data_IF_069358699210
#
_entry.id   IF_069358699210
#
_cell.length_a   1.000
_cell.length_b   1.000
_cell.length_c   1.000
_cell.angle_alpha   90.00
_cell.angle_beta   90.00
_cell.angle_gamma   90.00
#
_symmetry.space_group_name_H-M   'P 1'
#
loop_
_entity.id
_entity.type
_entity.pdbx_description
1 polymer ?
#
# COMPACT_ATOMS: atom_id res chain seq x y z
N UNK A 1 20.72 -15.55 -20.94
CA UNK A 1 19.50 -14.86 -20.75
C UNK A 1 18.44 -15.71 -19.50
N UNK A 2 18.43 -14.43 -18.67
CA UNK A 2 17.70 -15.10 -17.35
C UNK A 2 15.87 -15.29 -18.32
N UNK A 3 15.93 -16.60 -17.62
CA UNK A 3 14.09 -16.95 -17.94
C UNK A 3 13.10 -15.71 -17.24
N UNK A 4 12.34 -15.30 -18.01
CA UNK A 4 11.68 -14.59 -18.03
C UNK A 4 10.55 -15.12 -17.20
N UNK A 5 10.38 -14.15 -15.79
CA UNK A 5 9.41 -14.63 -14.62
C UNK A 5 8.04 -15.19 -15.53
N UNK A 6 7.40 -16.03 -14.93
CA UNK A 6 5.74 -16.09 -15.65
C UNK A 6 5.47 -15.06 -14.85
N UNK A 7 4.56 -13.91 -15.23
CA UNK A 7 3.49 -13.45 -14.42
C UNK A 7 2.45 -14.14 -13.83
N UNK A 8 2.04 -14.32 -12.40
CA UNK A 8 0.97 -15.19 -12.19
C UNK A 8 -0.18 -14.29 -12.01
N UNK A 9 -1.41 -14.64 -12.71
CA UNK A 9 -2.61 -14.23 -12.97
C UNK A 9 -3.07 -13.82 -11.42
N UNK A 10 -4.02 -12.71 -11.18
CA UNK A 10 -4.67 -12.30 -9.81
C UNK A 10 -5.40 -13.32 -9.79
N UNK A 11 -5.88 -13.60 -8.68
CA UNK A 11 -6.90 -14.83 -7.90
C UNK A 11 -8.70 -14.20 -8.73
N UNK A 12 -8.76 -15.14 -8.81
CA UNK A 12 -10.55 -14.85 -9.30
C UNK A 12 -11.28 -15.86 -8.44
N UNK A 13 -11.00 -16.32 -7.63
CA UNK A 13 -11.84 -16.77 -6.45
C UNK A 13 -11.88 -15.93 -5.44
N UNK A 14 -10.85 -14.96 -5.32
CA UNK A 14 -11.11 -13.79 -4.47
C UNK A 14 -12.53 -12.97 -4.01
N UNK A 15 -13.42 -13.05 -3.15
CA UNK A 15 -13.84 -11.77 -3.20
C UNK A 15 -13.81 -10.68 -3.75
N UNK A 16 -14.48 -10.08 -4.75
CA UNK A 16 -14.55 -8.58 -5.05
C UNK A 16 -13.95 -7.21 -4.23
N UNK A 17 -14.81 -7.46 -3.33
CA UNK A 17 -14.47 -6.25 -2.03
C UNK A 17 -13.19 -6.67 -1.26
N UNK A 18 -12.92 -7.99 -1.07
CA UNK A 18 -11.22 -8.05 -0.82
C UNK A 18 -10.26 -8.23 -1.90
N UNK A 19 -10.47 -8.10 -2.87
CA UNK A 19 -9.67 -8.07 -4.07
C UNK A 19 -9.40 -7.08 -4.24
N UNK A 20 -10.35 -5.82 -3.96
CA UNK A 20 -10.42 -4.13 -4.33
C UNK A 20 -9.11 -3.60 -3.55
N UNK A 21 -9.80 -3.91 -2.14
CA UNK A 21 -8.92 -2.82 -1.02
C UNK A 21 -9.56 -3.75 0.66
N UNK A 22 -8.24 -4.32 1.32
CA UNK A 22 -8.21 -4.76 2.72
C UNK A 22 -7.13 -3.93 3.21
N UNK A 23 -6.92 -5.25 4.39
CA UNK A 23 -6.42 -5.43 5.08
C UNK A 23 -5.37 -6.38 5.23
N UNK A 24 -4.02 -6.46 4.87
CA UNK A 24 -3.12 -7.37 4.91
C UNK A 24 -2.28 -7.06 6.57
N UNK A 25 -3.19 -7.81 7.28
CA UNK A 25 -2.96 -7.41 9.28
C UNK A 25 -3.09 -6.38 9.27
N UNK A 26 -2.30 -5.12 9.08
CA UNK A 26 -2.40 -3.56 10.07
C UNK A 26 -2.17 -2.75 8.28
N UNK A 27 -1.56 -3.24 7.65
CA UNK A 27 -1.46 -1.81 6.21
C UNK A 27 -2.62 -2.71 5.31
N UNK A 28 -2.40 -1.72 4.09
CA UNK A 28 -3.60 -1.77 3.09
C UNK A 28 -3.15 -2.87 1.76
N UNK A 29 -4.06 -3.42 1.59
CA UNK A 29 -3.74 -4.52 0.45
C UNK A 29 -4.70 -4.28 -0.83
N UNK A 30 -4.87 -5.75 -1.63
CA UNK A 30 -5.49 -5.51 -3.05
C UNK A 30 -5.34 -4.52 -4.13
N UNK A 31 -6.02 -4.96 -4.77
CA UNK A 31 -5.57 -3.92 -6.54
C UNK A 31 -5.10 -2.43 -6.21
N UNK A 32 -6.26 -2.17 -5.15
CA UNK A 32 -5.81 -0.35 -4.69
C UNK A 32 -4.18 -0.25 -4.02
N UNK A 33 -3.56 -1.23 -3.16
CA UNK A 33 -2.49 -1.72 -2.83
C UNK A 33 -1.40 -1.31 -3.80
N UNK A 34 -1.36 -2.24 -4.33
CA UNK A 34 -0.90 -2.74 -5.36
C UNK A 34 -0.40 -1.34 -6.42
N UNK A 35 -1.24 -1.03 -6.48
CA UNK A 35 -1.30 0.19 -8.11
C UNK A 35 -0.62 1.36 -7.36
N UNK A 36 -0.99 1.91 -6.12
CA UNK A 36 -0.32 2.94 -5.62
C UNK A 36 1.34 2.17 -4.95
N UNK A 37 1.43 1.18 -4.83
CA UNK A 37 2.96 0.84 -4.58
C UNK A 37 3.70 0.88 -5.91
N UNK A 38 3.01 0.56 -7.13
CA UNK A 38 3.51 0.68 -8.94
C UNK A 38 3.80 2.01 -9.13
N UNK A 39 3.15 2.65 -8.61
CA UNK A 39 2.55 3.87 -8.83
C UNK A 39 3.88 4.88 -8.13
N UNK A 40 4.16 4.43 -6.55
CA UNK A 40 5.08 5.39 -6.02
C UNK A 40 6.36 4.71 -6.22
N UNK A 41 6.30 3.81 -6.69
CA UNK A 41 8.08 3.31 -7.62
C UNK A 41 8.52 4.13 -8.40
N UNK A 42 7.36 3.81 -9.98
CA UNK A 42 7.34 4.43 -10.97
C UNK A 42 8.01 6.45 -10.77
N UNK A 43 7.07 6.87 -9.81
CA UNK A 43 7.28 8.38 -9.37
C UNK A 43 8.53 8.76 -8.82
N UNK A 44 9.39 7.32 -7.92
CA UNK A 44 10.59 7.42 -7.34
C UNK A 44 10.18 7.83 -5.94
N UNK A 45 8.92 8.18 -4.93
CA UNK A 45 8.61 7.67 -3.89
C UNK A 45 9.12 7.47 -2.67
N UNK A 46 9.11 5.98 -3.45
CA UNK A 46 9.99 4.64 -2.59
C UNK A 46 10.99 4.15 -3.53
N UNK A 47 12.16 3.43 -3.18
CA UNK A 47 13.32 2.50 -3.83
C UNK A 47 13.11 1.01 -3.39
N UNK A 48 12.77 0.29 -4.62
CA UNK A 48 12.60 -1.14 -4.13
C UNK A 48 13.74 -1.97 -4.18
N UNK A 49 14.59 -2.44 -3.43
CA UNK A 49 15.70 -3.58 -3.78
C UNK A 49 15.44 -4.96 -2.64
N UNK A 50 15.38 -5.90 -3.49
CA UNK A 50 14.37 -6.91 -2.95
C UNK A 50 13.74 -6.83 -2.41
N UNK A 51 13.35 -7.16 -1.06
CA UNK A 51 12.14 -7.22 -0.16
C UNK A 51 12.35 -6.12 0.39
N UNK A 52 13.49 -5.25 0.35
CA UNK A 52 13.85 -4.24 1.17
C UNK A 52 12.61 -3.03 0.59
N UNK A 53 12.29 -1.71 1.09
CA UNK A 53 11.55 -0.58 0.68
C UNK A 53 12.17 0.18 1.65
N UNK A 54 12.85 1.38 0.82
CA UNK A 54 13.08 2.95 1.22
C UNK A 54 12.36 4.28 0.39
N UNK A 55 12.40 4.87 1.35
CA UNK A 55 11.61 6.27 1.01
C UNK A 55 12.71 6.97 0.68
N UNK A 56 12.17 7.91 -0.36
CA UNK A 56 13.21 9.00 -0.65
C UNK A 56 13.01 10.17 -0.60
N UNK A 57 14.05 11.38 -0.27
CA UNK A 57 13.18 12.85 -0.18
C UNK A 57 11.91 13.36 -0.78
N UNK A 58 11.39 12.77 -1.44
CA UNK A 58 10.40 13.31 -2.49
C UNK A 58 9.25 12.23 -2.07
N UNK A 59 9.31 11.41 -1.86
CA UNK A 59 8.44 10.26 -1.20
C UNK A 59 8.21 10.88 0.33
N UNK A 60 9.38 11.14 0.77
CA UNK A 60 9.03 11.48 2.24
C UNK A 60 8.19 12.93 2.44
N UNK A 61 8.30 13.78 1.71
CA UNK A 61 7.73 14.97 1.38
C UNK A 61 6.16 14.79 1.23
N UNK A 62 6.36 13.93 0.36
CA UNK A 62 4.87 13.33 -0.08
C UNK A 62 3.78 12.70 0.84
N UNK A 63 4.65 11.62 1.98
CA UNK A 63 3.72 10.98 2.90
C UNK A 63 3.50 12.12 3.95
N UNK A 64 4.64 12.79 4.50
CA UNK A 64 4.03 14.03 5.27
C UNK A 64 3.02 14.89 5.18
N UNK A 65 2.89 15.17 3.77
CA UNK A 65 1.43 16.05 2.95
C UNK A 65 0.35 15.31 3.55
N UNK A 66 0.14 14.06 2.92
CA UNK A 66 -0.44 13.01 3.54
C UNK A 66 -1.04 12.72 4.68
N UNK A 67 0.21 13.09 5.96
CA UNK A 67 -0.02 13.32 7.33
C UNK A 67 0.69 11.80 7.83
N UNK A 68 1.17 11.44 7.19
CA UNK A 68 1.91 9.69 7.84
C UNK A 68 2.77 10.29 8.86
N UNK A 69 2.62 10.04 9.68
CA UNK A 69 3.71 10.19 10.94
C UNK A 69 4.93 8.69 10.87
N UNK A 70 5.64 9.79 10.06
CA UNK A 70 7.12 9.01 9.53
C UNK A 70 7.98 8.84 11.08
N UNK A 71 7.70 9.20 11.80
CA UNK A 71 8.61 9.42 13.10
C UNK A 71 8.30 8.71 13.66
N UNK A 72 7.17 8.24 14.18
CA UNK A 72 5.80 7.33 14.50
C UNK A 72 6.89 5.69 14.09
N UNK A 73 6.41 6.09 12.91
CA UNK A 73 6.40 4.61 12.15
C UNK A 73 8.16 4.40 12.74
N UNK A 74 9.28 5.26 12.52
CA UNK A 74 10.52 4.80 12.52
C UNK A 74 10.62 4.09 13.67
N UNK A 75 10.45 4.88 14.81
CA UNK A 75 10.31 4.42 16.60
C UNK A 75 9.45 3.02 16.77
N UNK A 76 9.33 2.02 15.82
CA UNK A 76 8.57 1.06 15.88
C UNK A 76 9.52 0.07 15.79
N UNK A 77 9.47 -1.18 16.99
CA UNK A 77 9.85 -2.43 17.35
C UNK A 77 10.08 -3.36 15.88
N UNK A 78 9.55 -2.98 14.73
CA UNK A 78 9.81 -3.58 13.35
C UNK A 78 10.28 -2.89 12.09
N UNK A 79 10.30 -3.58 11.08
CA UNK A 79 10.99 -3.16 9.35
C UNK A 79 10.00 -2.34 9.53
N UNK A 80 10.78 -1.15 8.99
CA UNK A 80 9.89 0.17 8.55
C UNK A 80 9.40 0.54 7.28
N UNK A 81 10.15 -0.34 6.23
CA UNK A 81 8.97 -0.69 5.32
C UNK A 81 9.54 -1.73 4.38
N UNK A 82 8.59 -2.66 3.59
CA UNK A 82 8.90 -3.79 2.92
C UNK A 82 7.83 -4.22 1.67
N UNK A 83 8.70 -4.49 1.25
CA UNK A 83 7.66 -5.62 0.10
C UNK A 83 6.88 -6.67 0.81
N UNK A 84 5.44 -6.09 0.69
CA UNK A 84 4.34 -7.19 1.02
C UNK A 84 3.90 -8.09 -0.49
N UNK A 85 3.59 -9.53 -0.17
CA UNK A 85 3.05 -9.76 -1.43
C UNK A 85 1.55 -10.10 -1.28
N UNK A 86 0.57 -9.71 -1.98
CA UNK A 86 -0.31 -9.60 -1.76
C UNK A 86 -1.00 -11.26 -2.49
N UNK A 87 -1.62 -12.23 -2.06
CA UNK A 87 -2.27 -13.26 -2.34
C UNK A 87 -3.22 -12.92 -3.40
N UNK A 88 -4.19 -12.11 -3.55
CA UNK A 88 -5.19 -12.15 -4.66
C UNK A 88 -4.18 -11.25 -5.51
N UNK A 89 -3.38 -10.45 -5.89
CA UNK A 89 -2.58 -9.57 -6.72
C UNK A 89 -1.45 -10.38 -7.67
N UNK A 90 -0.65 -11.14 -6.54
CA UNK A 90 0.46 -11.49 -6.81
C UNK A 90 1.49 -10.89 -7.12
N UNK A 91 1.40 -9.58 -6.57
CA UNK A 91 2.19 -8.62 -7.03
C UNK A 91 2.19 -8.08 -5.16
N UNK A 92 3.39 -7.35 -5.31
CA UNK A 92 4.20 -6.63 -3.75
C UNK A 92 3.26 -5.20 -3.46
N UNK A 93 2.68 -5.07 -2.26
CA UNK A 93 2.19 -3.63 -2.36
C UNK A 93 3.22 -3.47 -0.63
N UNK A 94 3.03 -1.62 -0.22
CA UNK A 94 3.62 -1.36 1.12
C UNK A 94 3.55 -2.21 2.18
N UNK A 95 4.09 -2.84 3.09
CA UNK A 95 4.35 -3.17 4.12
C UNK A 95 4.61 -2.38 5.32
N UNK A 96 5.32 -3.05 6.55
CA UNK A 96 6.02 -2.84 7.47
C UNK A 96 5.02 -1.26 7.88
N UNK A 97 6.24 -0.79 9.21
CA UNK A 97 5.69 0.22 9.83
C UNK A 97 4.74 1.55 9.12
N UNK A 98 5.69 1.71 8.16
CA UNK A 98 5.58 3.08 7.11
C UNK A 98 3.86 2.41 6.01
N UNK A 99 3.57 1.20 6.33
CA UNK A 99 2.40 0.86 5.04
C UNK A 99 1.50 0.81 6.91
N UNK A 100 1.33 0.61 7.30
CA UNK A 100 0.24 0.37 8.36
C UNK A 100 0.39 1.99 8.65
N UNK A 101 0.79 3.03 8.93
CA UNK A 101 0.87 4.89 9.51
C UNK A 101 0.10 4.95 7.81
N UNK A 102 0.62 4.58 6.69
CA UNK A 102 -0.43 4.98 5.27
C UNK A 102 -1.36 4.61 5.32
N UNK A 103 -1.90 3.27 5.86
CA UNK A 103 -3.21 3.01 6.30
C UNK A 103 -4.08 4.02 7.37
N UNK A 104 -3.57 4.12 7.84
CA UNK A 104 -3.74 4.58 9.11
C UNK A 104 -4.45 6.29 8.72
N UNK A 105 -3.16 7.13 8.42
CA UNK A 105 -3.39 7.93 7.29
C UNK A 105 -4.81 8.60 6.68
N UNK A 106 -4.88 7.40 5.77
CA UNK A 106 -6.25 7.17 4.81
C UNK A 106 -7.64 7.37 5.42
N UNK A 107 -7.72 6.29 7.15
CA UNK A 107 -8.79 6.22 7.55
C UNK A 107 -8.78 7.56 8.19
N UNK A 108 -8.14 8.13 8.72
CA UNK A 108 -8.19 9.60 9.51
C UNK A 108 -8.79 10.36 8.69
N UNK A 109 -8.38 10.20 7.44
CA UNK A 109 -8.90 11.57 6.47
C UNK A 109 -10.22 11.22 5.52
N UNK A 110 -10.71 10.34 5.93
CA UNK A 110 -12.01 9.65 5.64
C UNK A 110 -11.82 9.01 4.07
N UNK A 111 -10.40 8.68 3.75
CA UNK A 111 -10.51 8.07 2.35
C UNK A 111 -10.47 6.82 1.86
N UNK A 112 -10.55 5.67 2.75
CA UNK A 112 -11.07 4.52 3.18
C UNK A 112 -11.60 4.31 4.58
N UNK A 113 -12.96 3.54 4.48
CA UNK A 113 -13.26 3.15 6.07
C UNK A 113 -13.25 1.39 6.51
N UNK A 114 -13.08 1.29 7.42
CA UNK A 114 -13.00 0.16 7.59
C UNK A 114 -14.81 -0.86 7.42
N UNK A 115 -14.59 -2.10 6.65
CA UNK A 115 -16.07 -2.67 6.98
C UNK A 115 -16.56 -3.38 8.32
N UNK A 116 -17.33 -3.42 8.99
CA UNK A 116 -17.81 -4.44 10.50
C UNK A 116 -17.73 -6.23 10.06
N UNK A 117 -16.89 -6.35 10.59
CA UNK A 117 -16.12 -7.55 11.14
C UNK A 117 -15.88 -8.03 9.85
N UNK A 118 -15.27 -7.29 8.87
CA UNK A 118 -14.49 -7.95 7.91
C UNK A 118 -12.91 -7.07 7.63
N UNK A 119 -12.51 -8.04 7.22
CA UNK A 119 -10.64 -6.66 6.46
C UNK A 119 -10.86 -5.80 5.20
N UNK A 120 -12.39 -6.04 3.99
CA UNK A 120 -12.54 -5.55 3.40
C UNK A 120 -12.63 -3.88 4.20
N UNK A 121 -12.13 -3.19 2.84
CA UNK A 121 -12.03 -1.92 3.13
C UNK A 121 -13.12 -1.26 2.00
N UNK A 122 -13.86 0.09 2.41
CA UNK A 122 -14.65 0.62 1.72
C UNK A 122 -13.84 1.70 1.10
N UNK A 123 -13.52 2.30 -0.02
CA UNK A 123 -13.27 3.01 -0.68
C UNK A 123 -14.41 4.58 -0.87
N UNK A 124 -13.78 5.63 -0.19
CA UNK A 124 -14.93 6.41 -0.56
C UNK A 124 -14.76 7.26 -1.87
N UNK A 125 -15.81 8.12 -2.34
CA UNK A 125 -15.92 8.79 -3.12
C UNK A 125 -14.40 9.77 -3.19
N UNK A 126 -14.53 10.42 -2.20
CA UNK A 126 -13.06 11.37 -2.13
C UNK A 126 -11.86 10.46 -2.14
N UNK A 127 -12.06 9.37 -1.47
CA UNK A 127 -10.79 8.68 -1.08
C UNK A 127 -10.05 8.19 -2.62
N UNK A 128 -11.12 7.69 -3.54
CA UNK A 128 -11.23 7.24 -5.09
C UNK A 128 -10.57 8.32 -5.73
N UNK A 129 -10.44 10.02 -6.01
CA UNK A 129 -10.05 10.86 -6.64
C UNK A 129 -8.10 11.47 -6.12
N UNK A 130 -8.77 11.15 -4.54
CA UNK A 130 -7.27 11.34 -3.58
C UNK A 130 -6.23 10.67 -3.56
N UNK A 131 -6.47 9.19 -3.54
CA UNK A 131 -5.60 8.32 -3.62
C UNK A 131 -4.92 8.02 -5.53
N UNK A 132 -6.34 8.41 -6.24
CA UNK A 132 -5.89 8.38 -7.91
C UNK A 132 -5.12 9.34 -7.94
N UNK A 133 -4.58 10.68 -7.26
CA UNK A 133 -3.46 11.56 -7.74
C UNK A 133 -2.36 11.26 -7.21
N UNK A 134 -1.98 10.15 -5.91
CA UNK A 134 -0.39 10.11 -5.34
C UNK A 134 0.01 9.60 -6.07
N UNK A 135 1.20 10.27 -6.03
CA UNK A 135 2.23 10.17 -6.47
C UNK A 135 2.15 9.54 -8.11
N UNK A 136 1.46 10.73 -9.02
CA UNK A 136 1.51 10.82 -10.03
C UNK A 136 2.02 11.83 -10.89
#
# INVERSE_FOLDING_TARGET
RPPRLRTVPPSRTAPATLRHARTCYDHLAGELAVDLFARMTRSGWILVRDSAVELSEHGTHGMVQLGVDLDGARRKRRQFACTCPDWSERKPHLGGALGAALLDAMLQRRWIERTPSSRALRVTPRGRREIGQLAD
#
